data_IF_056717736049
#
_entry.id   IF_056717736049
#
_cell.length_a   1.000
_cell.length_b   1.000
_cell.length_c   1.000
_cell.angle_alpha   90.00
_cell.angle_beta   90.00
_cell.angle_gamma   90.00
#
_symmetry.space_group_name_H-M   'P 1'
#
loop_
_entity.id
_entity.type
_entity.pdbx_description
1 polymer ?
#
# COMPACT_ATOMS: atom_id res chain seq x y z
N UNK A 1 -3.92 3.18 25.19
CA UNK A 1 -3.36 3.07 24.20
C UNK A 1 -3.49 3.29 22.96
N UNK A 2 -3.55 4.49 21.79
CA UNK A 2 -4.30 4.81 21.22
C UNK A 2 -4.11 4.41 19.88
N UNK A 3 -5.31 3.20 19.44
CA UNK A 3 -4.95 1.79 18.67
C UNK A 3 -4.47 2.74 17.19
N UNK A 4 -5.26 3.96 17.22
CA UNK A 4 -4.98 4.87 16.10
C UNK A 4 -3.67 5.41 14.93
N UNK A 5 -2.69 5.46 16.21
CA UNK A 5 -1.42 5.33 15.80
C UNK A 5 -0.60 3.96 15.67
N UNK A 6 -0.54 3.35 14.44
CA UNK A 6 -0.13 2.39 14.27
C UNK A 6 1.29 2.21 14.37
N UNK A 7 2.03 1.18 15.32
CA UNK A 7 3.33 1.14 15.75
C UNK A 7 4.45 1.74 15.98
N UNK A 8 4.78 2.89 16.48
CA UNK A 8 5.89 3.65 16.32
C UNK A 8 7.00 2.84 16.51
N UNK A 9 8.17 3.52 15.79
CA UNK A 9 9.68 2.61 16.26
C UNK A 9 9.87 2.26 17.39
N UNK A 10 8.99 3.15 18.33
CA UNK A 10 9.20 2.41 19.67
C UNK A 10 8.57 1.16 19.92
N UNK A 11 7.82 0.77 18.96
CA UNK A 11 6.95 -0.81 19.10
C UNK A 11 7.94 -1.63 19.00
N UNK A 12 8.60 -1.53 18.01
CA UNK A 12 9.72 -2.45 17.64
C UNK A 12 10.71 -2.83 18.85
N UNK A 13 10.65 -1.51 19.56
CA UNK A 13 11.79 -1.72 20.93
C UNK A 13 10.93 -2.48 22.28
N UNK A 14 9.74 -2.39 22.20
CA UNK A 14 8.50 -2.96 23.06
C UNK A 14 8.21 -4.66 22.74
N UNK A 15 7.72 -4.84 21.02
CA UNK A 15 7.62 -5.68 20.85
C UNK A 15 8.64 -7.14 20.73
N UNK A 16 9.90 -6.06 20.33
CA UNK A 16 11.03 -7.65 20.69
C UNK A 16 11.82 -7.07 21.65
N UNK A 17 11.72 -6.07 22.30
CA UNK A 17 12.70 -5.61 23.75
C UNK A 17 14.22 -5.56 23.17
N UNK A 18 14.17 -4.87 22.11
CA UNK A 18 15.43 -4.10 21.94
C UNK A 18 15.45 -2.88 21.17
N UNK A 19 16.48 -1.90 21.39
CA UNK A 19 16.88 -0.62 20.93
C UNK A 19 16.97 -0.67 19.41
N UNK A 20 17.45 -1.96 19.10
CA UNK A 20 17.79 -2.09 17.28
C UNK A 20 16.41 -3.49 17.15
N UNK A 21 16.02 -3.32 15.84
CA UNK A 21 14.91 -3.88 15.95
C UNK A 21 16.00 -5.45 15.15
N UNK A 22 15.73 -6.65 16.10
CA UNK A 22 16.77 -7.86 16.28
C UNK A 22 16.58 -8.40 15.39
N UNK A 23 17.83 -9.12 14.89
CA UNK A 23 17.90 -9.98 13.93
C UNK A 23 16.56 -11.20 13.85
N UNK A 24 15.74 -11.40 13.45
CA UNK A 24 15.24 -12.70 13.35
C UNK A 24 15.77 -13.57 12.99
N UNK A 25 15.62 -14.72 13.77
CA UNK A 25 16.47 -16.02 13.25
C UNK A 25 15.03 -16.93 13.18
N UNK A 26 14.83 -17.40 11.65
CA UNK A 26 13.43 -17.99 11.09
C UNK A 26 13.94 -19.52 11.29
N UNK A 27 13.54 -20.68 12.79
CA UNK A 27 13.68 -21.50 12.73
C UNK A 27 12.77 -22.39 13.73
N UNK A 28 12.45 -23.47 13.53
CA UNK A 28 11.85 -24.09 14.61
C UNK A 28 9.97 -24.14 14.15
N UNK A 29 9.48 -23.01 15.61
CA UNK A 29 8.05 -22.69 15.09
C UNK A 29 7.92 -21.50 14.13
N UNK A 30 8.72 -20.70 13.93
CA UNK A 30 8.56 -19.34 12.77
C UNK A 30 8.67 -20.55 11.13
N UNK A 31 9.37 -21.45 11.03
CA UNK A 31 9.31 -22.43 9.74
C UNK A 31 8.18 -23.18 9.49
N UNK A 32 7.65 -23.69 10.83
CA UNK A 32 5.79 -24.18 10.52
C UNK A 32 4.58 -23.71 10.15
N UNK A 33 5.00 -21.82 10.91
CA UNK A 33 3.99 -20.85 10.75
C UNK A 33 4.04 -20.05 9.38
N UNK A 34 5.31 -20.90 8.33
CA UNK A 34 5.51 -20.10 6.80
C UNK A 34 4.46 -20.97 6.07
N UNK A 35 3.45 -19.71 5.29
CA UNK A 35 2.62 -20.12 4.39
C UNK A 35 3.32 -19.43 3.24
N UNK A 36 3.16 -19.90 1.89
CA UNK A 36 3.49 -19.48 0.59
C UNK A 36 2.09 -18.35 0.41
N UNK A 37 2.41 -17.54 0.40
CA UNK A 37 1.42 -16.13 0.10
C UNK A 37 1.48 -15.90 -1.77
N UNK A 38 2.77 -15.88 -2.55
CA UNK A 38 2.65 -15.69 -4.01
C UNK A 38 3.57 -16.38 -4.15
N UNK A 39 4.27 -16.59 -5.32
CA UNK A 39 5.91 -17.05 -5.89
C UNK A 39 6.66 -16.25 -5.48
N UNK A 40 6.18 -15.04 -4.83
CA UNK A 40 7.47 -14.10 -4.54
C UNK A 40 7.71 -14.02 -3.20
N UNK A 41 6.80 -14.39 -2.14
CA UNK A 41 6.52 -14.06 -0.66
C UNK A 41 5.80 -15.07 0.11
N UNK A 42 6.29 -15.03 1.17
CA UNK A 42 5.95 -16.16 2.41
C UNK A 42 5.41 -14.82 3.19
N UNK A 43 4.43 -15.63 3.88
CA UNK A 43 3.39 -15.23 5.58
C UNK A 43 3.79 -15.97 5.99
N UNK A 44 3.91 -15.26 7.56
CA UNK A 44 3.99 -15.93 9.08
C UNK A 44 3.44 -14.73 9.90
N UNK A 45 1.85 -15.65 10.44
CA UNK A 45 1.12 -15.35 11.14
C UNK A 45 2.01 -15.00 12.51
N UNK A 46 1.54 -13.62 13.11
CA UNK A 46 1.82 -12.92 14.25
C UNK A 46 0.69 -12.78 15.16
N UNK A 47 1.18 -13.59 16.77
CA UNK A 47 0.21 -13.34 17.67
C UNK A 47 1.22 -12.55 18.82
N UNK A 48 0.86 -11.32 19.40
CA UNK A 48 1.33 -10.75 20.41
C UNK A 48 1.13 -11.55 21.77
N UNK A 49 1.96 -11.46 22.36
CA UNK A 49 2.72 -12.77 23.61
C UNK A 49 1.97 -11.60 24.69
N UNK A 50 0.96 -11.72 25.54
CA UNK A 50 0.68 -10.97 26.30
C UNK A 50 1.41 -10.80 27.85
N UNK A 51 2.61 -12.28 27.83
CA UNK A 51 3.10 -12.01 29.08
C UNK A 51 4.33 -11.28 28.51
N UNK A 52 5.44 -11.63 27.56
CA UNK A 52 5.98 -10.98 27.37
C UNK A 52 6.22 -9.82 26.08
N UNK A 53 5.30 -9.24 25.83
CA UNK A 53 4.87 -8.09 25.17
C UNK A 53 5.46 -8.33 23.57
N UNK A 54 6.01 -9.20 23.10
CA UNK A 54 6.75 -9.88 21.67
C UNK A 54 5.63 -10.26 20.71
N UNK A 55 6.29 -10.76 19.87
CA UNK A 55 5.47 -10.72 18.66
C UNK A 55 6.09 -12.13 18.84
N UNK A 56 5.11 -13.30 18.26
CA UNK A 56 5.69 -14.47 18.31
C UNK A 56 4.77 -15.38 17.26
N UNK A 57 5.60 -16.16 16.46
CA UNK A 57 4.55 -17.02 15.19
C UNK A 57 3.41 -17.92 15.86
N UNK A 58 2.54 -18.10 15.29
CA UNK A 58 1.40 -18.71 15.61
C UNK A 58 0.38 -18.59 14.39
N UNK A 59 -0.26 -20.15 14.67
CA UNK A 59 -1.28 -20.57 13.16
C UNK A 59 -2.74 -20.16 14.08
N UNK A 60 -2.60 -19.86 15.50
CA UNK A 60 -4.19 -19.31 15.66
C UNK A 60 -4.74 -18.04 14.90
N UNK A 61 -5.95 -18.39 14.66
CA UNK A 61 -6.99 -17.16 13.82
C UNK A 61 -6.71 -15.87 14.56
N UNK A 62 -6.67 -15.35 15.97
CA UNK A 62 -6.23 -14.23 16.53
C UNK A 62 -5.63 -13.39 16.39
N UNK A 63 -4.48 -14.00 14.95
CA UNK A 63 -3.05 -13.30 14.54
C UNK A 63 -3.37 -11.75 14.81
N UNK A 64 -2.81 -10.67 14.93
CA UNK A 64 -3.18 -9.42 13.88
C UNK A 64 -2.07 -8.77 13.18
N UNK A 65 -0.98 -9.69 13.31
CA UNK A 65 0.18 -9.32 12.43
C UNK A 65 0.68 -10.31 11.15
N UNK A 66 0.88 -10.29 10.02
CA UNK A 66 2.16 -10.77 9.19
C UNK A 66 3.60 -10.29 9.28
N UNK A 67 4.41 -11.39 9.61
CA UNK A 67 5.80 -11.41 9.20
C UNK A 67 5.88 -11.97 7.39
N UNK A 68 5.79 -10.86 6.51
CA UNK A 68 6.15 -10.90 4.90
C UNK A 68 7.64 -10.77 4.75
N UNK A 69 8.01 -12.34 3.99
CA UNK A 69 9.07 -12.64 3.62
C UNK A 69 9.69 -12.73 2.40
N UNK A 70 10.04 -11.73 1.52
CA UNK A 70 10.18 -12.16 0.04
C UNK A 70 11.19 -13.73 -0.24
N UNK A 71 10.64 -14.55 -1.26
CA UNK A 71 10.80 -15.46 -1.85
C UNK A 71 11.87 -16.09 -2.74
N UNK A 72 12.33 -14.68 -2.94
CA UNK A 72 13.47 -14.63 -4.26
C UNK A 72 14.62 -15.08 -4.04
N UNK A 73 15.10 -15.87 -4.30
CA UNK A 73 16.61 -16.81 -3.75
C UNK A 73 17.80 -15.41 -4.06
N UNK A 74 18.07 -14.86 -4.75
CA UNK A 74 18.70 -13.56 -4.68
C UNK A 74 18.45 -12.94 -3.33
N UNK A 75 19.08 -12.99 -2.00
CA UNK A 75 18.92 -11.94 -1.20
C UNK A 75 19.21 -10.61 -1.39
N UNK A 76 19.73 -9.97 -2.14
CA UNK A 76 19.95 -8.52 -2.64
C UNK A 76 18.49 -8.20 -3.43
N UNK A 77 18.19 -9.03 -3.97
CA UNK A 77 16.86 -8.34 -5.33
C UNK A 77 15.89 -8.70 -3.94
N UNK A 78 15.38 -9.48 -2.99
CA UNK A 78 14.87 -9.92 -1.95
C UNK A 78 14.46 -8.53 -1.08
N UNK A 79 15.81 -7.98 -0.68
CA UNK A 79 15.95 -6.78 0.11
C UNK A 79 15.42 -5.62 -0.77
N UNK A 80 15.52 -5.38 -1.77
CA UNK A 80 15.06 -4.34 -2.66
C UNK A 80 14.21 -4.23 -3.23
N UNK A 81 12.93 -5.27 -2.78
CA UNK A 81 11.61 -5.65 -3.03
C UNK A 81 10.77 -5.16 -1.62
N UNK A 82 11.36 -5.44 -0.71
CA UNK A 82 10.94 -4.78 0.75
C UNK A 82 11.23 -3.57 0.67
N UNK A 83 12.25 -3.39 0.90
CA UNK A 83 12.52 -1.57 0.37
C UNK A 83 11.72 -1.39 -0.15
N UNK A 84 11.64 -1.60 -1.36
CA UNK A 84 10.57 -0.95 -2.40
C UNK A 84 8.98 -1.17 -1.89
N UNK A 85 8.55 -1.85 -1.69
CA UNK A 85 7.35 -2.39 -0.45
C UNK A 85 6.95 -0.93 0.19
N UNK A 86 7.88 -0.85 1.35
CA UNK A 86 8.20 -0.35 2.41
C UNK A 86 8.23 1.24 2.10
N UNK A 87 8.75 1.49 1.19
CA UNK A 87 8.80 3.03 0.65
C UNK A 87 7.39 3.73 0.32
N UNK A 88 6.81 2.62 -0.76
CA UNK A 88 6.04 3.61 -1.29
C UNK A 88 5.25 3.53 -0.46
N UNK A 89 4.60 2.42 0.62
CA UNK A 89 3.00 2.59 1.13
C UNK A 89 3.65 3.86 2.53
N UNK A 90 5.38 4.01 2.76
CA UNK A 90 5.54 5.25 3.28
C UNK A 90 5.11 6.42 2.65
N UNK A 91 5.25 6.24 1.11
CA UNK A 91 5.00 7.59 0.46
C UNK A 91 3.25 7.38 0.17
N UNK A 92 2.53 6.57 0.20
CA UNK A 92 1.20 6.77 -0.23
C UNK A 92 0.78 7.25 1.52
N UNK A 93 0.72 6.89 2.74
CA UNK A 93 0.70 7.45 3.75
C UNK A 93 0.90 8.91 3.69
N UNK A 94 1.92 9.06 3.26
CA UNK A 94 2.49 10.51 3.38
C UNK A 94 1.33 11.55 2.38
N UNK A 95 1.49 11.06 1.31
CA UNK A 95 0.71 11.71 0.56
C UNK A 95 -0.90 11.52 0.53
N UNK A 96 -1.24 11.11 1.92
CA UNK A 96 -2.64 11.29 2.26
C UNK A 96 -3.73 10.04 2.43
N UNK A 97 -2.94 9.03 1.72
CA UNK A 97 -4.20 7.83 1.46
C UNK A 97 -3.67 6.65 3.02
N UNK A 98 -4.84 6.44 3.15
CA UNK A 98 -5.03 5.12 4.08
C UNK A 98 -4.56 4.23 3.70
N UNK A 99 -2.92 3.48 4.34
CA UNK A 99 -2.86 2.78 3.94
C UNK A 99 -2.01 1.82 5.24
N UNK A 100 -1.63 0.77 4.81
CA UNK A 100 -1.21 -0.11 6.61
C UNK A 100 0.16 0.56 6.29
N UNK A 101 0.73 0.39 7.80
CA UNK A 101 2.00 0.88 8.09
C UNK A 101 3.00 -0.47 8.22
N UNK A 102 3.88 -0.92 8.02
CA UNK A 102 4.88 -1.92 8.02
C UNK A 102 6.48 -1.43 8.63
N UNK A 103 6.77 -2.24 9.46
CA UNK A 103 8.11 -2.66 9.31
C UNK A 103 9.21 -3.43 9.25
N UNK A 104 10.21 -2.96 9.06
CA UNK A 104 11.46 -3.50 8.98
C UNK A 104 11.55 -4.78 9.91
N UNK A 105 11.84 -5.54 9.63
CA UNK A 105 12.52 -6.82 10.50
C UNK A 105 14.15 -7.12 9.57
N UNK A 106 15.20 -7.22 10.38
CA UNK A 106 16.38 -7.63 9.66
C UNK A 106 16.41 -9.36 10.16
N UNK A 107 16.43 -10.34 9.45
CA UNK A 107 16.44 -11.72 9.39
C UNK A 107 18.16 -12.17 9.18
N UNK A 108 18.41 -13.23 10.16
CA UNK A 108 19.64 -13.80 10.07
C UNK A 108 20.13 -14.21 8.62
N UNK A 109 19.60 -14.53 7.61
CA UNK A 109 19.89 -14.76 6.42
C UNK A 109 20.14 -13.76 5.41
N UNK A 110 19.90 -12.79 5.62
CA UNK A 110 20.63 -11.17 5.55
C UNK A 110 19.11 -10.85 4.86
N UNK A 111 18.16 -11.24 4.80
CA UNK A 111 16.88 -10.14 4.14
C UNK A 111 16.19 -9.75 5.09
N UNK A 112 15.15 -9.36 4.43
CA UNK A 112 15.05 -7.68 5.23
C UNK A 112 13.17 -8.79 5.23
N UNK A 113 12.24 -8.81 5.91
CA UNK A 113 11.12 -9.10 6.40
C UNK A 113 10.20 -7.91 6.82
N UNK A 114 8.92 -7.81 6.50
CA UNK A 114 7.87 -6.87 6.79
C UNK A 114 7.01 -7.49 7.72
N UNK A 115 6.48 -6.48 9.12
CA UNK A 115 5.81 -6.40 9.34
C UNK A 115 4.56 -5.92 9.06
N UNK A 116 3.33 -6.20 9.00
CA UNK A 116 2.26 -6.00 8.21
C UNK A 116 1.36 -6.45 9.23
N UNK A 117 0.14 -4.89 9.31
CA UNK A 117 -0.92 -5.49 10.32
C UNK A 117 -1.81 -6.13 9.07
N UNK A 118 -3.01 -7.12 9.96
CA UNK A 118 -3.60 -7.46 9.20
C UNK A 118 -4.97 -6.37 9.28
N UNK A 119 -5.74 -6.35 7.80
CA UNK A 119 -6.38 -5.37 7.92
C UNK A 119 -8.17 -5.93 8.09
N UNK A 120 -7.90 -7.60 7.96
CA UNK A 120 -8.92 -8.34 8.73
C UNK A 120 -9.91 -8.06 9.84
N UNK A 121 -8.43 -7.45 10.65
CA UNK A 121 -8.99 -8.17 12.13
C UNK A 121 -8.84 -6.67 13.32
N UNK A 122 -9.67 -6.48 13.66
CA UNK A 122 -9.94 -5.16 14.63
C UNK A 122 -9.80 -5.86 16.06
N UNK A 123 -9.40 -4.49 16.85
CA UNK A 123 -9.20 -5.32 18.26
C UNK A 123 -10.53 -4.59 18.68
N UNK A 124 -11.76 -5.37 19.33
CA UNK A 124 -13.08 -4.73 19.69
C UNK A 124 -13.05 -5.09 21.35
N UNK A 125 -14.10 -4.54 21.93
CA UNK A 125 -14.18 -4.79 23.26
C UNK A 125 -13.65 -6.08 24.12
N UNK A 126 -14.76 -6.66 23.51
CA UNK A 126 -14.60 -8.19 23.74
C UNK A 126 -13.63 -9.26 23.23
N UNK A 127 -12.24 -8.69 22.01
CA UNK A 127 -11.14 -9.52 21.87
C UNK A 127 -11.08 -8.78 20.37
N UNK A 128 -10.50 -9.63 19.54
CA UNK A 128 -10.25 -9.33 18.17
C UNK A 128 -11.24 -9.81 17.30
N UNK A 129 -11.72 -9.34 16.76
CA UNK A 129 -13.26 -9.16 15.28
C UNK A 129 -12.37 -9.81 14.18
N UNK A 130 -13.19 -10.50 13.38
CA UNK A 130 -13.01 -10.67 12.09
C UNK A 130 -13.75 -10.18 11.13
N UNK A 131 -12.90 -9.58 10.65
CA UNK A 131 -13.63 -8.85 9.04
C UNK A 131 -14.01 -9.63 7.91
N UNK A 132 -14.80 -9.71 7.25
CA UNK A 132 -14.56 -10.36 5.72
C UNK A 132 -13.70 -9.15 4.79
N UNK A 133 -13.39 -9.51 4.03
CA UNK A 133 -12.18 -8.90 3.19
C UNK A 133 -12.11 -9.78 2.01
N UNK A 134 -12.80 -9.00 0.98
CA UNK A 134 -12.33 -8.62 -0.67
C UNK A 134 -11.98 -8.13 -1.37
N UNK A 135 -11.45 -8.39 -2.25
CA UNK A 135 -10.49 -7.57 -3.47
C UNK A 135 -11.88 -7.64 -4.71
N UNK A 136 -11.84 -6.14 -5.07
CA UNK A 136 -12.95 -5.70 -6.22
C UNK A 136 -12.07 -6.78 -7.54
N UNK A 137 -11.67 -7.50 -7.82
CA UNK A 137 -11.04 -8.27 -8.62
C UNK A 137 -11.96 -9.76 -8.28
N UNK A 138 -11.89 -10.11 -6.66
CA UNK A 138 -13.16 -11.49 -6.64
C UNK A 138 -14.58 -10.65 -6.65
N UNK A 139 -14.86 -9.83 -6.20
CA UNK A 139 -16.35 -9.34 -6.59
C UNK A 139 -16.66 -9.26 -8.09
N UNK A 140 -15.87 -8.82 -8.41
CA UNK A 140 -16.44 -8.78 -10.01
C UNK A 140 -16.27 -10.17 -10.72
N UNK A 141 -15.60 -10.84 -10.25
CA UNK A 141 -15.44 -12.37 -10.96
C UNK A 141 -14.96 -12.41 -12.05
N UNK A 142 -13.52 -11.52 -12.39
CA UNK A 142 -12.54 -11.38 -13.26
C UNK A 142 -11.89 -12.84 -12.97
N UNK A 143 -11.78 -13.20 -14.30
CA UNK A 143 -10.84 -14.70 -14.27
C UNK A 143 -9.27 -14.90 -14.11
N UNK A 144 -9.01 -15.94 -12.86
CA UNK A 144 -7.73 -16.03 -12.83
C UNK A 144 -6.86 -16.16 -13.74
N UNK A 145 -6.28 -14.71 -14.13
CA UNK A 145 -5.35 -14.70 -15.56
C UNK A 145 -5.41 -13.89 -16.56
N UNK A 146 -6.60 -12.78 -16.26
CA UNK A 146 -6.00 -11.47 -17.31
C UNK A 146 -4.37 -10.51 -16.46
N UNK A 147 -3.85 -11.71 -17.13
CA UNK A 147 -2.54 -10.25 -16.82
C UNK A 147 -2.58 -9.35 -17.51
N UNK A 148 -3.55 -8.64 -17.77
CA UNK A 148 -3.71 -7.53 -18.58
C UNK A 148 -2.16 -6.72 -18.64
N UNK A 149 -1.57 -6.37 -19.72
CA UNK A 149 -0.73 -5.60 -20.14
C UNK A 149 -0.93 -4.43 -20.39
N UNK A 150 -2.48 -4.22 -20.50
CA UNK A 150 -3.28 -3.27 -20.43
C UNK A 150 -3.06 -2.47 -18.89
N UNK A 151 -2.75 -3.19 -18.07
CA UNK A 151 -2.87 -2.58 -16.54
C UNK A 151 -1.88 -1.51 -16.57
N UNK A 152 -0.84 -1.25 -17.81
CA UNK A 152 0.12 -0.15 -17.97
C UNK A 152 -0.29 1.09 -18.26
N UNK A 153 -1.93 1.02 -18.41
CA UNK A 153 -2.10 2.41 -18.88
C UNK A 153 -2.94 3.04 -17.43
N UNK A 154 -2.01 4.17 -17.24
CA UNK A 154 -2.54 4.97 -15.82
C UNK A 154 -3.74 5.62 -16.36
N UNK A 155 -5.20 5.79 -15.67
CA UNK A 155 -5.93 7.08 -15.80
C UNK A 155 -6.75 6.73 -16.70
N UNK A 156 -6.85 5.20 -17.41
CA UNK A 156 -7.59 4.50 -18.56
C UNK A 156 -9.10 4.82 -18.01
N UNK A 157 -9.99 4.21 -19.29
CA UNK A 157 -11.33 4.31 -19.36
C UNK A 157 -11.72 3.37 -18.03
N UNK A 158 -10.85 1.83 -17.56
CA UNK A 158 -10.45 0.89 -16.90
C UNK A 158 -10.43 1.22 -15.67
N UNK A 159 -9.71 2.70 -15.27
CA UNK A 159 -9.76 2.92 -13.32
C UNK A 159 -11.37 3.98 -13.51
N UNK A 160 -11.74 4.51 -14.90
CA UNK A 160 -13.33 4.99 -14.11
C UNK A 160 -13.84 3.81 -13.92
N UNK A 161 -13.95 2.89 -14.79
CA UNK A 161 -14.69 1.62 -14.57
C UNK A 161 -14.79 0.62 -12.91
N UNK A 162 -13.65 0.45 -12.86
CA UNK A 162 -12.95 0.45 -11.40
C UNK A 162 -13.50 1.16 -10.51
N UNK A 163 -13.71 2.24 -10.10
CA UNK A 163 -14.38 2.99 -9.61
C UNK A 163 -15.79 3.25 -9.66
N UNK A 164 -16.06 3.27 -10.40
CA UNK A 164 -17.63 3.04 -10.60
C UNK A 164 -17.98 1.75 -9.87
N UNK A 165 -17.38 0.64 -9.91
CA UNK A 165 -17.32 -0.86 -9.78
C UNK A 165 -17.36 -0.63 -8.15
N UNK A 166 -16.39 -0.04 -7.48
CA UNK A 166 -15.70 0.07 -6.53
C UNK A 166 -17.31 0.62 -5.27
N UNK A 167 -17.73 2.20 -6.09
CA UNK A 167 -18.79 3.00 -5.32
C UNK A 167 -20.38 1.98 -5.68
N UNK A 168 -20.25 1.16 -6.13
CA UNK A 168 -21.62 0.10 -6.25
C UNK A 168 -21.26 -0.80 -5.22
N UNK A 169 -20.47 -1.29 -5.01
CA UNK A 169 -19.65 -2.36 -3.97
C UNK A 169 -19.99 -1.78 -2.76
N UNK A 170 -20.14 -0.69 -2.42
CA UNK A 170 -19.77 0.89 -1.36
C UNK A 170 -20.80 1.15 -0.82
N UNK A 171 -20.75 0.64 0.77
CA UNK A 171 -21.89 1.65 1.52
C UNK A 171 -22.05 3.20 1.59
N UNK A 172 -20.32 3.64 1.77
CA UNK A 172 -19.75 4.93 1.28
C UNK A 172 -19.39 5.49 0.46
N UNK A 173 -20.19 5.19 -0.62
CA UNK A 173 -19.75 5.67 -1.89
C UNK A 173 -19.23 7.45 -2.00
N UNK A 174 -19.68 8.13 -1.26
CA UNK A 174 -18.67 9.96 -1.09
C UNK A 174 -17.43 9.50 -0.86
N UNK A 175 -17.49 8.89 0.62
CA UNK A 175 -16.10 8.35 1.04
C UNK A 175 -14.86 7.95 0.29
N UNK A 176 -15.76 6.53 -0.37
CA UNK A 176 -14.75 5.72 -1.24
C UNK A 176 -14.28 6.67 -2.30
N UNK A 177 -15.29 7.53 -3.08
CA UNK A 177 -14.99 8.28 -4.34
C UNK A 177 -13.56 9.20 -3.66
N UNK A 178 -13.62 10.03 -3.08
CA UNK A 178 -12.55 10.28 -2.10
C UNK A 178 -10.95 9.49 -2.05
N UNK A 179 -11.31 8.67 -1.71
CA UNK A 179 -10.19 7.52 -1.45
C UNK A 179 -9.47 7.16 -2.28
N UNK A 180 -10.65 6.79 -3.64
CA UNK A 180 -10.26 6.42 -4.71
C UNK A 180 -9.55 7.08 -5.66
N UNK A 181 -9.89 8.71 -5.54
CA UNK A 181 -9.00 10.08 -6.03
C UNK A 181 -7.74 9.91 -5.92
N UNK A 182 -7.86 10.07 -4.86
CA UNK A 182 -6.23 10.12 -3.80
C UNK A 182 -5.14 8.49 -4.28
N UNK A 183 -6.25 7.64 -4.55
CA UNK A 183 -4.98 6.12 -4.96
C UNK A 183 -4.98 6.63 -6.30
N UNK A 184 -5.78 7.45 -6.87
CA UNK A 184 -5.30 7.21 -8.93
C UNK A 184 -4.51 8.60 -8.76
N UNK A 185 -4.26 9.64 -8.08
CA UNK A 185 -3.21 10.67 -7.90
C UNK A 185 -1.70 10.62 -7.35
N UNK A 186 -1.66 9.59 -6.82
CA UNK A 186 -0.75 8.93 -6.22
C UNK A 186 -0.28 7.32 -7.14
N UNK A 187 -0.93 7.26 -8.12
CA UNK A 187 -0.96 6.12 -9.27
C UNK A 187 -0.19 6.98 -10.29
N UNK A 188 -0.75 8.06 -10.68
CA UNK A 188 -0.38 9.30 -11.67
C UNK A 188 1.29 9.68 -10.92
N UNK A 189 1.31 9.94 -10.00
CA UNK A 189 2.87 10.75 -9.28
C UNK A 189 4.05 9.69 -9.04
N UNK A 190 3.39 8.44 -8.88
CA UNK A 190 4.83 8.10 -8.25
C UNK A 190 4.52 6.02 -9.29
N UNK A 191 3.72 6.37 -10.18
CA UNK A 191 3.68 5.12 -11.20
C UNK A 191 3.30 3.79 -10.69
N UNK A 192 2.58 3.77 -9.79
CA UNK A 192 2.08 2.59 -8.97
C UNK A 192 0.68 2.22 -9.16
N UNK A 193 0.27 0.93 -9.13
CA UNK A 193 -0.85 0.53 -9.90
C UNK A 193 -1.87 0.04 -8.71
N UNK A 194 -1.94 1.47 -7.99
CA UNK A 194 -2.91 1.86 -6.46
C UNK A 194 -4.65 1.19 -6.86
N UNK A 195 -4.53 1.69 -8.35
CA UNK A 195 -6.51 1.65 -8.21
C UNK A 195 -6.83 0.29 -8.91
N UNK A 196 -5.79 -0.88 -9.13
CA UNK A 196 -5.96 -2.25 -9.68
C UNK A 196 -7.03 -3.11 -9.01
N UNK A 197 -7.83 -3.35 -9.55
CA UNK A 197 -8.82 -4.53 -9.05
C UNK A 197 -8.47 -5.47 -7.87
N UNK A 198 -7.11 -5.94 -7.82
CA UNK A 198 -6.44 -6.72 -6.84
C UNK A 198 -6.12 -5.49 -5.72
N UNK A 199 -5.86 -4.26 -5.52
CA UNK A 199 -5.28 -3.39 -4.88
C UNK A 199 -6.99 -2.95 -4.08
N UNK A 200 -7.61 -2.69 -4.76
CA UNK A 200 -9.18 -2.21 -4.46
C UNK A 200 -9.50 -3.34 -3.24
N UNK A 201 -9.31 -2.95 -1.83
CA UNK A 201 -9.86 -4.63 -0.96
C UNK A 201 -11.29 -3.46 -0.36
N UNK A 202 -12.50 -4.45 -0.48
CA UNK A 202 -13.76 -4.17 0.79
C UNK A 202 -13.37 -4.59 1.98
N UNK A 203 -13.62 -4.10 2.85
CA UNK A 203 -13.84 -4.78 3.88
C UNK A 203 -15.00 -4.49 4.61
N UNK A 204 -15.97 -5.51 5.02
CA UNK A 204 -16.94 -5.95 5.31
C UNK A 204 -17.35 -5.79 6.64
N UNK A 205 -17.88 -5.29 7.80
CA UNK A 205 -17.95 -4.84 9.07
C UNK A 205 -19.03 -6.21 9.55
N UNK A 206 -18.82 -6.10 10.84
CA UNK A 206 -20.31 -6.72 11.51
C UNK A 206 -21.68 -6.45 11.42
N UNK A 207 -21.82 -5.10 11.14
CA UNK A 207 -23.02 -3.98 10.64
C UNK A 207 -23.56 -4.48 9.22
N UNK A 208 -22.80 -5.59 8.40
CA UNK A 208 -23.20 -5.86 6.80
C UNK A 208 -22.67 -4.29 6.86
N UNK A 209 -22.00 -3.65 6.60
CA UNK A 209 -22.06 -2.12 5.92
C UNK A 209 -20.13 -2.69 5.20
N UNK A 210 -20.33 -2.39 3.85
CA UNK A 210 -18.63 -2.33 3.12
C UNK A 210 -18.04 -0.87 3.11
N UNK A 211 -17.15 -0.64 2.90
CA UNK A 211 -16.44 0.10 2.67
C UNK A 211 -14.51 -0.04 1.83
N UNK A 212 -14.40 0.61 1.18
CA UNK A 212 -12.76 0.69 0.90
C UNK A 212 -11.94 0.30 2.09
N UNK A 213 -10.98 -0.54 1.98
CA UNK A 213 -10.10 -0.98 3.34
C UNK A 213 -8.64 -0.27 2.68
N UNK A 214 -8.02 -0.34 3.26
CA UNK A 214 -6.26 0.71 3.69
C UNK A 214 -5.96 0.38 1.98
N UNK A 215 -4.81 0.76 1.78
CA UNK A 215 -4.19 0.68 0.66
C UNK A 215 -3.06 -0.59 1.33
N UNK A 216 -2.84 -1.78 0.88
CA UNK A 216 -1.51 -2.53 1.19
C UNK A 216 -1.05 -3.31 -0.26
N UNK A 217 0.28 -3.18 0.01
CA UNK A 217 1.04 -4.33 -0.72
C UNK A 217 1.53 -3.18 -2.33
N UNK A 218 1.30 -2.21 -2.29
CA UNK A 218 1.91 -1.13 -3.27
C UNK A 218 3.20 -1.19 -3.36
N UNK A 219 3.91 -1.37 -4.76
CA UNK A 219 5.31 -1.25 -5.23
C UNK A 219 5.42 0.00 -6.43
N UNK A 220 6.29 0.69 -6.47
CA UNK A 220 6.86 1.36 -7.20
C UNK A 220 7.30 0.35 -8.37
N UNK A 221 6.69 0.79 -9.90
CA UNK A 221 7.48 0.05 -10.73
C UNK A 221 8.87 0.44 -11.24
N UNK A 222 10.12 -0.11 -10.29
CA UNK A 222 11.06 0.92 -10.75
C UNK A 222 11.86 0.24 -11.71
N UNK A 223 11.66 -0.51 -12.20
CA UNK A 223 12.16 -1.22 -13.47
C UNK A 223 11.77 -0.66 -15.03
N UNK A 224 10.32 0.10 -14.36
CA UNK A 224 9.54 0.41 -15.92
C UNK A 224 9.10 2.31 -15.67
N UNK A 225 10.50 2.76 -14.53
CA UNK A 225 10.49 4.19 -14.79
C UNK A 225 10.63 4.64 -16.31
N UNK A 226 11.86 4.62 -17.08
CA UNK A 226 12.42 4.53 -18.14
C UNK A 226 11.25 4.36 -19.18
N UNK A 227 10.88 3.61 -19.15
CA UNK A 227 9.32 3.41 -19.89
C UNK A 227 8.22 4.17 -19.49
N UNK A 228 8.35 4.84 -18.36
CA UNK A 228 7.26 6.28 -18.11
C UNK A 228 7.84 7.22 -18.46
N UNK A 229 8.96 7.62 -18.69
CA UNK A 229 9.64 8.86 -18.80
C UNK A 229 8.94 9.24 -20.72
N UNK A 230 9.29 7.96 -21.82
CA UNK A 230 8.97 7.94 -22.56
C UNK A 230 7.26 7.90 -23.28
N UNK A 231 6.26 7.71 -22.08
CA UNK A 231 4.66 7.43 -22.01
C UNK A 231 4.73 9.24 -21.11
N UNK A 232 5.13 9.94 -21.11
CA UNK A 232 4.89 11.25 -20.16
C UNK A 232 3.84 11.86 -20.42
N UNK A 233 3.64 12.63 -21.99
CA UNK A 233 2.92 12.79 -22.68
C UNK A 233 1.63 12.28 -22.30
N UNK A 234 1.17 11.09 -22.77
CA UNK A 234 -0.09 10.28 -22.76
C UNK A 234 -0.70 10.33 -21.57
N UNK A 235 0.29 10.40 -20.29
CA UNK A 235 0.27 10.91 -18.67
C UNK A 235 -0.65 12.31 -18.35
N UNK A 236 0.31 13.15 -19.02
CA UNK A 236 -0.37 14.49 -18.77
C UNK A 236 -1.74 14.60 -19.40
N UNK A 237 -1.96 14.09 -21.08
CA UNK A 237 -3.24 14.09 -21.27
C UNK A 237 -4.19 13.83 -20.36
N UNK A 238 -4.15 12.43 -19.86
CA UNK A 238 -4.64 11.65 -18.67
C UNK A 238 -5.21 12.46 -17.50
N UNK A 239 -4.52 13.59 -17.25
CA UNK A 239 -4.42 13.92 -16.11
C UNK A 239 -5.82 15.32 -16.55
N UNK A 240 -4.95 15.78 -17.62
CA UNK A 240 -5.94 17.25 -17.58
C UNK A 240 -7.74 16.66 -17.90
N UNK A 241 -8.53 15.19 -17.63
CA UNK A 241 -8.99 14.72 -17.70
C UNK A 241 -9.48 14.45 -15.88
N UNK A 242 -8.77 15.26 -14.89
CA UNK A 242 -9.13 14.87 -14.01
C UNK A 242 -10.45 15.49 -13.20
N UNK A 243 -11.00 16.61 -13.51
CA UNK A 243 -11.99 16.75 -13.09
C UNK A 243 -13.70 16.04 -14.07
N UNK A 244 -13.24 16.04 -15.23
CA UNK A 244 -14.82 14.77 -15.68
C UNK A 244 -14.37 13.49 -14.53
N UNK A 245 -13.50 12.79 -14.57
CA UNK A 245 -13.49 11.86 -13.74
C UNK A 245 -13.72 11.69 -12.46
N UNK A 246 -13.35 13.32 -11.66
CA UNK A 246 -14.19 12.72 -10.24
C UNK A 246 -15.46 13.38 -10.32
N UNK A 247 -16.12 14.34 -11.33
CA UNK A 247 -17.73 14.24 -11.96
C UNK A 247 -18.12 13.01 -12.02
N UNK A 248 -18.12 12.12 -12.61
CA UNK A 248 -18.44 11.25 -12.74
C UNK A 248 -18.37 9.84 -11.52
N UNK A 249 -17.26 10.37 -10.47
CA UNK A 249 -17.67 9.13 -9.42
C UNK A 249 -18.22 10.05 -8.41
N UNK A 250 -18.79 11.28 -9.18
CA UNK A 250 -19.93 11.30 -7.80
C UNK A 250 -19.25 12.89 -7.27
N UNK A 251 -18.13 13.38 -7.31
CA UNK A 251 -17.41 14.51 -6.80
C UNK A 251 -17.66 15.39 -7.21
N UNK A 252 -18.22 16.66 -6.99
CA UNK A 252 -18.38 18.29 -7.23
C UNK A 252 -17.00 18.73 -7.39
N UNK A 253 -16.78 19.55 -8.32
CA UNK A 253 -15.51 20.27 -8.66
C UNK A 253 -14.98 20.94 -7.36
N UNK A 254 -15.53 21.50 -6.55
CA UNK A 254 -14.82 21.47 -5.23
C UNK A 254 -14.52 20.78 -4.14
N UNK A 255 -14.66 20.05 -4.25
CA UNK A 255 -14.36 18.48 -3.99
C UNK A 255 -12.97 18.20 -4.13
N UNK A 256 -13.23 17.75 -5.61
CA UNK A 256 -11.99 17.77 -6.22
C UNK A 256 -10.60 18.14 -6.44
N UNK A 257 -11.19 19.92 -6.41
CA UNK A 257 -10.10 20.80 -5.95
C UNK A 257 -9.69 20.89 -4.17
N UNK A 258 -10.61 20.76 -3.87
CA UNK A 258 -10.06 20.56 -2.32
C UNK A 258 -8.67 19.14 -2.01
N UNK A 259 -9.19 17.91 -2.54
CA UNK A 259 -8.26 16.94 -2.96
C UNK A 259 -7.05 17.26 -3.78
N UNK A 260 -7.10 18.10 -4.28
CA UNK A 260 -6.02 18.13 -5.48
C UNK A 260 -4.34 19.13 -4.48
N UNK A 261 -5.54 20.58 -3.98
CA UNK A 261 -4.39 21.23 -2.88
C UNK A 261 -4.09 20.70 -1.47
N UNK A 262 -4.82 19.25 -1.14
CA UNK A 262 -4.92 18.87 -0.05
C UNK A 262 -3.23 17.41 -0.62
N UNK A 263 -3.43 17.09 -1.98
CA UNK A 263 -1.86 16.70 -2.13
C UNK A 263 -0.89 17.28 -2.44
N UNK A 264 -0.96 18.26 -3.10
CA UNK A 264 0.03 19.55 -2.95
C UNK A 264 0.51 20.11 -2.01
N UNK A 265 0.08 20.43 -1.09
CA UNK A 265 0.27 20.93 0.53
C UNK A 265 1.38 19.98 0.60
N UNK A 266 0.72 18.85 0.65
CA UNK A 266 1.59 17.33 0.88
C UNK A 266 3.54 17.01 0.44
N UNK A 267 3.25 17.53 -0.67
CA UNK A 267 4.24 17.34 -1.73
C UNK A 267 5.63 17.58 -1.00
N UNK A 268 6.36 18.89 -0.25
CA UNK A 268 7.49 18.55 0.43
C UNK A 268 7.97 18.23 1.05
N UNK A 269 6.65 16.95 2.05
CA UNK A 269 6.92 16.23 2.76
C UNK A 269 6.89 14.84 2.45
N UNK A 270 6.66 14.44 1.31
CA UNK A 270 6.53 13.49 -0.01
C UNK A 270 8.12 13.65 -0.30
N UNK A 271 8.49 14.54 -0.66
CA UNK A 271 9.88 14.98 -1.44
C UNK A 271 11.17 14.64 -0.38
N UNK A 272 10.57 15.24 0.52
CA UNK A 272 11.73 14.94 2.05
C UNK A 272 11.78 13.35 1.88
N UNK A 273 10.47 12.78 2.17
CA UNK A 273 10.85 11.36 1.73
C UNK A 273 11.43 10.83 1.50
N UNK A 274 11.47 10.75 0.39
CA UNK A 274 12.00 10.40 -1.23
C UNK A 274 13.71 10.89 -1.14
N UNK A 275 14.44 11.77 -0.56
CA UNK A 275 15.32 12.50 -0.55
C UNK A 275 16.08 11.66 0.64
N UNK A 276 15.53 11.65 2.13
CA UNK A 276 16.09 11.10 2.79
C UNK A 276 16.16 9.63 3.30
N UNK A 277 15.35 8.81 2.72
CA UNK A 277 15.19 7.37 2.48
C UNK A 277 16.58 6.82 2.43
N UNK A 278 17.05 5.90 3.08
CA UNK A 278 18.24 5.42 2.83
C UNK A 278 18.44 4.03 2.00
N UNK A 279 17.93 3.89 0.90
CA UNK A 279 18.04 2.97 -0.51
C UNK A 279 19.79 3.00 -0.63
N UNK A 280 20.27 2.16 0.10
CA UNK A 280 22.05 1.63 -1.14
C UNK A 280 21.44 1.05 -2.17
N UNK A 281 20.21 -0.12 -2.61
CA UNK A 281 20.54 -0.39 -3.38
C UNK A 281 19.65 0.02 -4.67
N UNK A 282 18.57 1.93 -4.32
CA UNK A 282 17.87 2.32 -5.22
C UNK A 282 18.84 3.55 -5.47
N UNK A 283 19.85 3.66 -5.63
CA UNK A 283 20.81 5.42 -5.78
C UNK A 283 20.08 5.67 -6.95
N UNK A 284 20.35 4.90 -7.72
CA UNK A 284 20.22 5.58 -9.41
C UNK A 284 18.60 5.61 -9.76
N UNK A 285 17.48 5.08 -9.18
CA UNK A 285 16.37 5.05 -9.43
C UNK A 285 15.67 5.98 -8.52
N UNK A 286 16.55 6.78 -7.32
CA UNK A 286 15.40 7.90 -6.20
C UNK A 286 15.83 8.68 -7.50
N UNK A 287 17.07 9.21 -7.98
CA UNK A 287 16.88 10.27 -8.69
C UNK A 287 16.23 10.84 -10.01
N UNK A 288 15.64 9.24 -10.91
CA UNK A 288 14.78 9.36 -11.60
C UNK A 288 13.10 9.40 -11.03
N UNK A 289 13.16 9.06 -9.71
CA UNK A 289 11.28 9.15 -9.03
C UNK A 289 11.52 10.38 -8.34
N UNK A 290 12.28 11.15 -7.98
CA UNK A 290 12.63 12.42 -7.81
C UNK A 290 11.92 13.01 -8.90
N UNK A 291 12.85 13.18 -9.79
CA UNK A 291 12.77 14.25 -11.11
C UNK A 291 11.41 13.88 -11.71
N UNK A 292 10.63 12.36 -12.03
CA UNK A 292 9.34 12.13 -12.48
C UNK A 292 8.30 12.48 -11.40
N UNK A 293 8.41 12.73 -10.31
CA UNK A 293 7.50 12.93 -9.72
C UNK A 293 7.78 14.90 -9.17
N UNK A 294 8.70 15.23 -9.43
CA UNK A 294 8.48 17.05 -8.95
C UNK A 294 7.78 17.10 -10.93
N UNK A 295 8.19 16.78 -11.74
CA UNK A 295 7.93 16.91 -12.91
C UNK A 295 6.07 17.16 -13.16
N UNK A 296 5.63 15.90 -12.87
CA UNK A 296 3.99 15.67 -12.21
C UNK A 296 3.56 16.36 -11.06
N UNK A 297 4.32 16.57 -10.02
CA UNK A 297 3.61 18.05 -9.25
C UNK A 297 3.52 19.37 -9.38
N UNK A 298 4.09 19.45 -10.76
CA UNK A 298 4.11 20.87 -11.17
C UNK A 298 3.10 20.83 -12.23
N UNK A 299 2.96 19.34 -13.17
CA UNK A 299 1.20 19.38 -13.66
C UNK A 299 -0.18 19.16 -12.88
N UNK A 300 0.14 19.05 -11.81
CA UNK A 300 -0.85 19.07 -10.96
C UNK A 300 -0.98 20.18 -10.55
N UNK A 301 -0.18 21.36 -10.13
CA UNK A 301 -0.17 22.49 -10.04
C UNK A 301 -0.80 23.71 -11.12
N UNK A 302 -0.98 23.02 -12.26
CA UNK A 302 -1.40 23.62 -13.34
C UNK A 302 -3.05 23.51 -13.66
N UNK A 303 -3.68 21.97 -12.46
CA UNK A 303 -5.00 22.40 -12.38
C UNK A 303 -5.81 22.63 -11.60
N UNK A 304 -5.00 23.57 -10.54
CA UNK A 304 -5.32 24.35 -9.31
C UNK A 304 -5.88 25.75 -9.94
#
# INVERSE_FOLDING_TARGET
>A
MDVRHGYHSLCCEQLFGFTRAPTLKLEGDWMECMHPFSESSYLISLRLDPRSMKLIPSLQTTCRFFLKVPAIRNVSEANRQAENEWLTMSLARTFGIFAVQMQFVPIESGRIGLIVPRIDREVGPHGIVQHHVESLAQIGRQPKGFRSEQQRTLLSSLDLQQGLTLLQASDYPKQDAHAYILRMLFSYVFSVPACSSRKLILIQREDSTRRLGPALGLRLNIDGLDLFQKNARTSEERIHRYYPLAARLGLCRTDAERLLRFVLIREPSVMRLLQRFPMKKLGRHRMLLLDSAEKRYAVLKTLV
#
